data_IF_046816359453
#
_entry.id   IF_046816359453
#
_cell.length_a   1.000
_cell.length_b   1.000
_cell.length_c   1.000
_cell.angle_alpha   90.00
_cell.angle_beta   90.00
_cell.angle_gamma   90.00
#
_symmetry.space_group_name_H-M   'P 1'
#
loop_
_entity.id
_entity.type
_entity.pdbx_description
1 polymer ?
#
# COMPACT_ATOMS: atom_id res chain seq x y z
N UNK A 1 2.08 11.68 -11.19
CA UNK A 1 0.91 10.85 -11.39
C UNK A 1 1.11 9.33 -12.37
N UNK A 2 0.38 8.48 -11.30
CA UNK A 2 0.49 7.09 -11.83
C UNK A 2 -0.29 6.98 -12.92
N UNK A 3 0.50 6.20 -13.64
CA UNK A 3 -0.45 5.58 -15.17
C UNK A 3 -0.86 4.51 -15.06
N UNK A 4 -2.25 4.77 -16.05
CA UNK A 4 -2.71 3.75 -15.80
C UNK A 4 -2.44 2.69 -16.20
N UNK A 5 -1.58 2.33 -17.03
CA UNK A 5 -0.79 0.82 -16.86
C UNK A 5 -0.96 0.11 -15.81
N UNK A 6 0.04 0.68 -15.03
CA UNK A 6 0.27 0.50 -13.54
C UNK A 6 -0.74 0.09 -12.35
N UNK A 7 -2.10 0.66 -12.75
CA UNK A 7 -2.97 0.66 -12.18
C UNK A 7 -3.68 -0.67 -12.26
N UNK A 8 -3.60 -0.27 -13.93
CA UNK A 8 -4.26 -1.76 -14.24
C UNK A 8 -3.41 -3.32 -14.02
N UNK A 9 -2.20 -3.26 -13.98
CA UNK A 9 -0.87 -4.36 -13.21
C UNK A 9 -1.75 -4.51 -12.03
N UNK A 10 -2.15 -3.81 -11.00
CA UNK A 10 -2.33 -4.36 -9.49
C UNK A 10 -3.41 -4.65 -9.74
N UNK A 11 -5.18 -4.53 -10.52
CA UNK A 11 -6.02 -5.23 -10.55
C UNK A 11 -5.92 -6.82 -10.95
N UNK A 12 -4.70 -6.84 -11.99
CA UNK A 12 -4.57 -7.95 -12.41
C UNK A 12 -4.28 -8.97 -11.60
N UNK A 13 -3.26 -8.11 -10.62
CA UNK A 13 -2.73 -8.95 -9.50
C UNK A 13 -3.57 -9.56 -8.79
N UNK A 14 -4.94 -9.39 -8.92
CA UNK A 14 -6.22 -9.02 -7.62
C UNK A 14 -5.99 -8.19 -6.37
N UNK A 15 -5.38 -6.76 -6.57
CA UNK A 15 -5.32 -6.12 -5.64
C UNK A 15 -6.06 -5.00 -6.05
N UNK A 16 -6.62 -4.41 -4.93
CA UNK A 16 -7.50 -2.85 -4.86
C UNK A 16 -6.56 -1.91 -4.68
N UNK A 17 -7.20 -0.78 -5.66
CA UNK A 17 -6.49 0.62 -5.66
C UNK A 17 -7.53 1.66 -5.27
N UNK A 18 -6.95 2.71 -4.57
CA UNK A 18 -7.55 3.69 -4.36
C UNK A 18 -7.54 4.74 -5.63
N UNK A 19 -8.35 5.73 -5.14
CA UNK A 19 -8.12 6.83 -6.39
C UNK A 19 -7.02 7.92 -5.70
N UNK A 20 -6.32 8.57 -7.09
CA UNK A 20 -5.18 9.44 -6.53
C UNK A 20 -5.11 10.20 -5.27
N UNK A 21 -4.02 10.27 -4.25
CA UNK A 21 -3.84 10.87 -3.04
C UNK A 21 -3.33 12.09 -3.36
N UNK A 22 -3.92 13.10 -3.54
CA UNK A 22 -2.98 14.75 -3.36
C UNK A 22 -2.15 14.75 -2.93
N UNK A 23 -1.13 14.57 -2.03
CA UNK A 23 -0.08 14.47 -0.69
C UNK A 23 0.90 13.66 -1.32
N UNK A 24 0.74 12.59 -2.10
CA UNK A 24 1.47 11.94 -2.58
C UNK A 24 1.55 11.90 -3.72
N UNK A 25 1.86 13.05 -4.55
CA UNK A 25 1.80 13.22 -5.91
C UNK A 25 0.99 12.36 -6.79
N UNK A 26 0.18 12.56 -6.13
CA UNK A 26 -1.02 11.25 -6.97
C UNK A 26 -0.98 9.56 -6.68
N UNK A 27 -0.06 9.62 -5.53
CA UNK A 27 -0.03 7.97 -5.29
C UNK A 27 -1.25 7.52 -5.31
N UNK A 28 -1.14 5.75 -4.83
CA UNK A 28 -2.21 5.49 -4.58
C UNK A 28 -1.91 4.58 -3.29
N UNK A 29 -3.19 4.18 -2.36
CA UNK A 29 -2.99 2.90 -1.78
C UNK A 29 -3.61 1.75 -2.44
N UNK A 30 -2.80 0.72 -2.14
CA UNK A 30 -3.03 -0.93 -2.53
C UNK A 30 -3.37 -1.61 -1.42
N UNK A 31 -4.34 -2.79 -1.48
CA UNK A 31 -4.52 -3.47 -0.55
C UNK A 31 -4.89 -4.94 -1.37
N UNK A 32 -4.55 -5.81 -0.62
CA UNK A 32 -5.14 -7.14 -0.83
C UNK A 32 -6.47 -7.29 -0.05
N UNK A 33 -7.43 -7.60 -1.05
CA UNK A 33 -8.99 -8.15 -0.56
C UNK A 33 -8.68 -9.66 0.45
N UNK A 34 -9.74 -9.92 1.05
CA UNK A 34 -9.12 -10.91 2.12
C UNK A 34 -9.84 -12.34 0.84
N UNK A 35 -10.80 -12.35 0.00
CA UNK A 35 -10.78 -13.27 -1.03
C UNK A 35 -9.79 -13.46 -1.74
N UNK A 36 -9.17 -12.69 -2.02
CA UNK A 36 -7.72 -12.87 -2.90
C UNK A 36 -6.25 -13.76 -2.16
N UNK A 37 -6.35 -14.84 -2.45
CA UNK A 37 -5.24 -15.56 -1.66
C UNK A 37 -4.00 -14.76 -1.60
N UNK A 38 -3.08 -15.08 -0.56
CA UNK A 38 -1.91 -14.46 -0.72
C UNK A 38 -0.90 -14.63 0.82
N UNK A 39 -0.55 -13.55 1.38
CA UNK A 39 0.38 -13.57 2.52
C UNK A 39 -0.41 -12.37 3.28
N UNK A 40 -0.38 -13.16 4.59
CA UNK A 40 -1.33 -12.37 5.40
C UNK A 40 -0.94 -12.37 6.56
N UNK A 41 -1.34 -11.38 7.69
CA UNK A 41 -0.90 -11.45 9.25
C UNK A 41 -2.40 -12.18 10.01
N UNK A 42 -1.75 -13.38 10.22
CA UNK A 42 -3.00 -14.21 11.63
C UNK A 42 -3.79 -12.75 12.67
N UNK A 43 -5.32 -13.16 12.08
CA UNK A 43 -5.67 -12.18 13.12
C UNK A 43 -6.09 -10.56 13.07
N UNK A 44 -5.41 -10.29 12.19
CA UNK A 44 -5.21 -8.94 10.87
C UNK A 44 -6.80 -9.12 10.40
N UNK A 45 -7.64 -7.72 11.11
CA UNK A 45 -9.04 -7.61 10.60
C UNK A 45 -8.68 -5.95 9.96
N UNK A 46 -7.84 -5.44 8.73
CA UNK A 46 -7.97 -3.96 8.38
C UNK A 46 -8.99 -3.84 8.18
N UNK A 47 -9.86 -3.33 8.10
CA UNK A 47 -11.35 -2.87 8.25
C UNK A 47 -11.21 -1.56 7.28
N UNK A 48 -11.25 -0.83 6.12
CA UNK A 48 -10.96 0.49 5.16
C UNK A 48 -12.77 1.20 5.74
N UNK A 49 -12.18 2.19 6.08
CA UNK A 49 -12.97 3.49 5.49
C UNK A 49 -12.09 4.40 4.49
N UNK A 50 -12.26 4.65 3.09
CA UNK A 50 -11.73 5.18 2.52
C UNK A 50 -12.63 6.91 2.12
N UNK A 51 -11.41 8.16 2.02
CA UNK A 51 -12.36 8.97 1.86
C UNK A 51 -12.34 9.44 0.26
N UNK A 52 -13.13 8.96 -0.63
CA UNK A 52 -13.45 9.36 -1.58
C UNK A 52 -13.70 10.97 -1.61
N UNK A 53 -13.10 11.84 -2.41
CA UNK A 53 -13.69 13.54 -2.94
C UNK A 53 -14.59 13.44 -4.18
N UNK A 54 -15.93 13.54 -3.92
CA UNK A 54 -16.71 13.41 -4.76
C UNK A 54 -16.69 15.00 -5.79
N UNK A 55 -16.55 15.94 -4.81
CA UNK A 55 -15.91 17.55 -5.24
C UNK A 55 -15.49 18.18 -4.93
N UNK A 56 -14.36 19.39 -5.06
CA UNK A 56 -13.79 20.15 -4.56
C UNK A 56 -13.95 20.95 -3.41
N UNK A 57 -15.25 21.30 -3.22
CA UNK A 57 -16.49 22.15 -1.70
C UNK A 57 -16.54 21.25 -1.23
N UNK A 58 -16.90 20.30 -1.15
CA UNK A 58 -17.34 18.89 0.13
C UNK A 58 -16.96 18.13 0.00
N UNK A 59 -15.97 17.60 0.68
CA UNK A 59 -15.50 16.31 1.04
C UNK A 59 -16.03 15.20 1.52
N UNK A 60 -17.19 14.64 0.82
CA UNK A 60 -18.07 13.66 1.16
C UNK A 60 -17.24 12.26 1.00
N UNK A 61 -17.27 12.19 2.07
CA UNK A 61 -16.32 10.83 2.72
C UNK A 61 -16.99 9.82 1.77
N UNK A 62 -17.51 9.45 0.74
CA UNK A 62 -17.97 8.01 0.26
C UNK A 62 -17.11 6.90 1.27
N UNK A 63 -17.60 6.34 2.03
CA UNK A 63 -17.35 5.22 2.51
C UNK A 63 -17.41 4.12 1.74
N UNK A 64 -16.27 3.53 1.11
CA UNK A 64 -15.89 2.73 0.41
C UNK A 64 -16.03 1.42 1.37
N UNK A 65 -16.63 0.29 1.62
CA UNK A 65 -16.21 -0.35 2.89
C UNK A 65 -15.57 -1.69 1.56
N UNK A 66 -14.58 -1.44 1.67
CA UNK A 66 -13.57 -2.47 1.34
C UNK A 66 -13.87 -3.83 2.13
N UNK A 67 -14.78 -4.56 2.06
CA UNK A 67 -15.17 -5.66 2.37
C UNK A 67 -13.48 -6.52 3.18
N UNK A 68 -12.93 -5.99 4.38
CA UNK A 68 -12.19 -6.63 4.51
C UNK A 68 -10.48 -7.14 4.13
N UNK A 69 -9.32 -6.13 4.80
CA UNK A 69 -8.20 -6.90 4.13
C UNK A 69 -7.54 -7.47 5.41
N UNK A 70 -6.64 -8.85 5.34
CA UNK A 70 -6.23 -9.46 5.82
C UNK A 70 -4.32 -9.64 6.22
N UNK A 71 -4.34 -8.27 5.59
CA UNK A 71 -2.67 -8.05 5.44
C UNK A 71 -2.50 -6.03 5.19
N UNK A 72 -1.15 -6.02 5.68
CA UNK A 72 -1.09 -4.23 5.19
C UNK A 72 -1.67 -3.53 4.25
N UNK A 73 -1.91 -2.46 4.45
CA UNK A 73 -1.59 -1.34 3.51
C UNK A 73 -0.51 -1.47 2.95
N UNK A 74 -0.75 -0.87 1.39
CA UNK A 74 0.70 -0.37 0.54
C UNK A 74 0.38 1.04 0.18
N UNK A 75 1.42 2.03 0.71
CA UNK A 75 1.14 3.33 -0.41
C UNK A 75 2.12 3.59 -1.12
N UNK A 76 1.63 3.22 -2.34
CA UNK A 76 2.51 3.60 -3.76
C UNK A 76 2.38 4.61 -4.60
N UNK A 77 3.35 5.86 -4.88
CA UNK A 77 3.72 6.73 -5.39
C UNK A 77 5.32 7.21 -6.49
N UNK A 78 5.56 8.13 -7.10
CA UNK A 78 6.30 8.14 -7.48
C UNK A 78 6.93 9.72 -6.19
N UNK A 79 7.88 9.56 -6.38
CA UNK A 79 9.09 11.05 -5.44
C UNK A 79 9.55 11.64 -6.68
N UNK A 80 8.96 12.49 -7.14
CA UNK A 80 9.48 13.50 -8.08
C UNK A 80 10.98 13.91 -7.54
N UNK A 81 11.24 14.80 -6.64
CA UNK A 81 12.13 15.11 -6.37
C UNK A 81 13.10 14.13 -6.49
N UNK A 82 12.71 12.87 -5.59
CA UNK A 82 14.08 12.15 -5.61
C UNK A 82 14.63 11.42 -7.31
N UNK A 83 13.34 11.20 -7.85
CA UNK A 83 13.17 10.32 -9.61
C UNK A 83 12.92 9.48 -9.15
N UNK A 84 12.29 8.58 -7.83
CA UNK A 84 11.69 7.34 -7.54
C UNK A 84 10.69 6.90 -7.28
N UNK A 85 10.50 5.86 -7.22
CA UNK A 85 9.03 4.86 -7.21
C UNK A 85 9.08 4.38 -5.33
N UNK A 86 8.07 4.72 -4.61
CA UNK A 86 8.24 4.49 -2.91
C UNK A 86 7.06 3.20 -3.19
N UNK A 87 7.68 1.96 -2.70
CA UNK A 87 7.01 1.25 -2.25
C UNK A 87 6.58 1.33 -0.32
N UNK A 88 5.63 1.96 0.40
CA UNK A 88 5.30 1.85 1.84
C UNK A 88 4.47 1.49 2.37
N UNK A 89 4.01 0.00 3.57
CA UNK A 89 3.19 -0.15 4.42
C UNK A 89 3.34 0.08 5.48
N UNK A 90 2.96 1.41 6.16
CA UNK A 90 3.26 1.77 7.52
C UNK A 90 2.09 1.63 8.18
N UNK A 91 1.91 0.99 9.23
CA UNK A 91 0.61 1.51 10.38
C UNK A 91 1.42 1.28 11.20
N UNK A 92 2.56 0.79 12.07
CA UNK A 92 3.00 1.39 13.41
C UNK A 92 3.26 2.96 13.42
N UNK A 93 2.38 3.39 14.76
CA UNK A 93 2.64 4.26 14.84
C UNK A 93 3.94 4.87 16.09
N UNK A 94 5.14 4.70 16.35
CA UNK A 94 5.55 4.98 17.83
C UNK A 94 6.80 3.77 17.55
N UNK A 95 6.73 2.67 16.97
CA UNK A 95 7.82 1.38 15.99
C UNK A 95 7.33 0.75 14.58
N UNK A 96 7.92 -0.23 14.34
CA UNK A 96 7.45 -0.80 12.93
C UNK A 96 6.67 -2.02 13.75
N UNK A 97 5.50 -2.38 13.17
CA UNK A 97 4.93 -3.23 12.96
C UNK A 97 5.00 -4.17 12.21
N UNK A 98 4.51 -5.66 12.78
CA UNK A 98 4.26 -6.50 11.52
C UNK A 98 4.32 -6.08 10.26
N UNK A 99 4.98 -6.14 9.20
CA UNK A 99 4.56 -6.36 7.33
C UNK A 99 4.83 -4.28 7.41
N UNK A 100 5.41 -3.85 8.56
CA UNK A 100 5.84 -2.31 7.99
C UNK A 100 6.76 -2.50 6.97
N UNK A 101 7.51 -1.57 6.39
CA UNK A 101 8.37 -1.01 5.48
C UNK A 101 8.59 0.19 4.47
N UNK A 102 9.48 0.53 4.41
CA UNK A 102 9.28 1.56 3.37
C UNK A 102 10.65 1.28 2.24
N UNK A 103 10.32 0.74 1.04
CA UNK A 103 11.62 0.62 0.01
C UNK A 103 11.09 1.26 -1.44
N UNK A 104 12.11 1.81 -1.78
CA UNK A 104 12.36 2.75 -2.98
C UNK A 104 12.78 1.84 -4.19
N UNK A 105 12.25 2.35 -5.66
CA UNK A 105 13.08 1.61 -6.57
C UNK A 105 13.24 2.62 -7.43
N UNK A 106 14.14 2.56 -8.74
CA UNK A 106 14.43 3.15 -10.08
C UNK A 106 13.12 3.18 -10.87
N UNK A 107 12.36 2.24 -11.08
CA UNK A 107 11.10 2.14 -12.49
C UNK A 107 10.07 1.86 -11.35
N UNK A 108 9.03 2.07 -12.07
CA UNK A 108 7.35 1.58 -11.40
C UNK A 108 7.57 0.03 -11.52
N UNK A 109 8.06 -0.82 -12.32
CA UNK A 109 7.94 -2.09 -12.50
C UNK A 109 9.05 -2.74 -11.61
N UNK A 110 9.82 -2.35 -11.10
CA UNK A 110 10.47 -3.07 -9.66
C UNK A 110 9.64 -2.63 -8.56
N UNK A 111 8.97 -1.40 -8.30
CA UNK A 111 8.24 -0.94 -7.41
C UNK A 111 6.83 -2.34 -7.44
N UNK A 112 6.08 -2.87 -8.43
CA UNK A 112 5.00 -3.48 -8.70
C UNK A 112 5.50 -4.76 -8.37
N UNK A 113 6.78 -5.19 -8.70
CA UNK A 113 7.23 -6.18 -8.42
C UNK A 113 7.54 -6.32 -6.98
N UNK A 114 7.95 -5.51 -6.26
CA UNK A 114 8.31 -5.05 -4.62
C UNK A 114 6.50 -5.82 -4.19
N UNK A 115 5.53 -4.98 -4.60
CA UNK A 115 4.43 -5.03 -3.96
C UNK A 115 3.93 -6.31 -4.29
N UNK A 116 4.04 -7.04 -5.51
CA UNK A 116 3.84 -8.75 -5.61
C UNK A 116 4.70 -9.50 -4.98
N UNK A 117 5.51 -9.36 -4.50
CA UNK A 117 6.68 -10.22 -3.58
C UNK A 117 6.19 -10.16 -2.04
N UNK A 118 5.77 -8.74 -1.63
CA UNK A 118 4.69 -8.51 -0.56
C UNK A 118 3.49 -9.51 -0.41
N UNK A 119 2.58 -9.46 -1.46
CA UNK A 119 1.27 -10.02 -0.97
C UNK A 119 1.08 -11.36 -1.19
N UNK A 120 2.47 -11.60 -2.38
CA UNK A 120 2.47 -12.77 -2.44
C UNK A 120 3.30 -13.96 -3.17
N UNK A 121 4.54 -13.35 -2.71
CA UNK A 121 5.94 -14.12 -2.67
C UNK A 121 6.33 -14.69 -1.16
N UNK A 122 7.19 -14.04 -0.87
CA UNK A 122 7.87 -14.17 0.55
C UNK A 122 6.99 -14.13 1.61
N UNK A 123 6.54 -15.06 2.28
CA UNK A 123 5.38 -14.77 3.59
C UNK A 123 6.21 -14.22 4.58
N UNK A 124 7.30 -14.64 5.16
CA UNK A 124 8.52 -13.07 5.53
C UNK A 124 8.07 -12.38 6.05
N UNK A 125 7.83 -11.79 4.51
CA UNK A 125 7.59 -10.54 4.71
C UNK A 125 6.84 -9.53 5.24
N UNK A 126 5.59 -10.10 5.80
CA UNK A 126 4.73 -10.10 6.45
C UNK A 126 5.11 -9.90 8.26
N UNK A 127 6.15 -10.16 8.44
CA UNK A 127 6.74 -10.52 10.16
C UNK A 127 7.05 -9.06 10.74
N UNK A 128 7.38 -9.14 11.56
CA UNK A 128 7.72 -7.73 12.26
C UNK A 128 9.28 -7.72 12.36
N UNK A 129 9.74 -6.82 11.45
CA UNK A 129 11.08 -6.14 11.27
C UNK A 129 11.86 -5.89 12.95
N UNK A 130 13.15 -6.58 13.42
CA UNK A 130 13.55 -6.66 14.56
C UNK A 130 13.49 -5.02 14.60
N UNK A 131 12.87 -4.56 15.93
CA UNK A 131 13.70 -3.13 15.92
C UNK A 131 14.91 -3.37 16.00
N UNK A 132 15.75 -2.41 15.33
CA UNK A 132 17.34 -2.32 15.55
C UNK A 132 17.34 -0.72 15.72
N UNK A 133 17.29 -0.68 17.10
CA UNK A 133 17.55 0.76 18.09
C UNK A 133 18.66 1.64 17.29
N UNK A 134 18.86 2.51 16.86
CA UNK A 134 19.95 3.45 15.86
C UNK A 134 20.45 4.18 17.46
N UNK A 135 21.25 3.71 17.98
CA UNK A 135 22.30 4.82 19.10
C UNK A 135 22.29 5.67 18.19
N UNK A 136 21.92 7.20 18.83
CA UNK A 136 22.52 8.59 18.22
C UNK A 136 23.35 9.05 19.40
#
# INVERSE_FOLDING_TARGET
MIHQKYLDRLIEMGLWHSEPIHLFNGGVRVRKPIETTGNNIAGSDHGLVDFVSEDSDEAKAKEVLIEVSDAPMILFYHDEEAGKWVVSAVDGCGGMLPGDFVNTWDTAEEALKDIEDFYFGDPARMNAKVYVKQDF
#
